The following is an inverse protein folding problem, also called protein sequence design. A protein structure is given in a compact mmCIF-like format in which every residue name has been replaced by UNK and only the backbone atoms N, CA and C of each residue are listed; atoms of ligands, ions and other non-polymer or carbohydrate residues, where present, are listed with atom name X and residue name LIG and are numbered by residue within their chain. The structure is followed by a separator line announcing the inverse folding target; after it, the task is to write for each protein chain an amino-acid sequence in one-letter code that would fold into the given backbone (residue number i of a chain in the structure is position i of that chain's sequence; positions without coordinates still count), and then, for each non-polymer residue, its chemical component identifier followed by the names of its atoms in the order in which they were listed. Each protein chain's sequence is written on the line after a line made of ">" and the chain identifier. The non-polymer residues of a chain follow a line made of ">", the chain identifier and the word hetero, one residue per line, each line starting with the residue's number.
data_IF_966943406030
#
_entry.id   IF_966943406030
#
_cell.length_a   1.000
_cell.length_b   1.000
_cell.length_c   1.000
_cell.angle_alpha   90.00
_cell.angle_beta   90.00
_cell.angle_gamma   90.00
#
_symmetry.space_group_name_H-M   'P 1'
#
loop_
_entity.id
_entity.type
_entity.pdbx_description
1 polymer ?
#
# COMPACT_ATOMS: atom_id res chain seq x y z
N UNK A 1 -4.12 -27.13 4.06
CA UNK A 1 -4.20 -27.00 2.54
C UNK A 1 -3.47 -25.47 3.65
N UNK A 2 -1.98 -24.91 2.35
CA UNK A 2 -2.19 -23.91 2.38
C UNK A 2 -2.82 -23.18 1.64
N UNK A 3 -3.34 -22.10 2.44
CA UNK A 3 -4.35 -21.14 1.40
C UNK A 3 -3.41 -20.53 0.57
N UNK A 4 -4.24 -21.00 -0.64
CA UNK A 4 -3.91 -19.75 -2.16
C UNK A 4 -3.76 -18.69 -1.56
N UNK A 5 -2.61 -17.73 -1.13
CA UNK A 5 -2.88 -16.62 -0.85
C UNK A 5 -3.20 -15.54 -2.00
N UNK A 6 -4.52 -15.50 -2.70
CA UNK A 6 -5.29 -14.57 -2.78
C UNK A 6 -4.61 -12.97 -2.86
N UNK A 7 -3.85 -12.63 -3.11
CA UNK A 7 -3.40 -11.10 -3.76
C UNK A 7 -3.73 -10.95 -4.77
N UNK A 8 -4.23 -11.69 -5.62
CA UNK A 8 -5.37 -11.31 -6.67
C UNK A 8 -6.36 -9.90 -6.11
N UNK A 9 -7.13 -10.60 -4.66
CA UNK A 9 -8.02 -9.24 -5.37
C UNK A 9 -7.16 -8.13 -4.38
N UNK A 10 -6.33 -7.83 -4.17
CA UNK A 10 -5.19 -6.52 -4.34
C UNK A 10 -4.74 -5.95 -5.18
N UNK A 11 -4.29 -6.26 -6.53
CA UNK A 11 -3.97 -6.51 -7.92
C UNK A 11 -4.57 -4.49 -8.28
N UNK A 12 -5.43 -4.47 -7.78
CA UNK A 12 -5.64 -3.08 -8.20
C UNK A 12 -5.43 -2.13 -7.47
N UNK A 13 -5.33 -2.63 -6.01
CA UNK A 13 -4.49 -1.48 -4.88
C UNK A 13 -3.50 -1.25 -5.15
N UNK A 14 -2.68 -2.41 -5.10
CA UNK A 14 -1.42 -2.80 -5.64
C UNK A 14 -0.79 -1.31 -6.23
N UNK A 15 -1.58 -1.88 -7.81
CA UNK A 15 -1.06 -1.30 -8.99
C UNK A 15 -1.82 0.51 -8.43
N UNK A 16 -2.83 0.79 -8.40
CA UNK A 16 -3.24 1.94 -7.75
C UNK A 16 -2.04 2.84 -6.98
N UNK A 17 -1.84 1.71 -5.48
CA UNK A 17 -0.48 2.63 -4.98
C UNK A 17 1.03 2.83 -6.08
N UNK A 18 1.28 1.92 -6.67
CA UNK A 18 2.48 1.98 -7.46
C UNK A 18 2.54 3.25 -8.26
N UNK A 19 1.16 3.52 -9.15
CA UNK A 19 0.69 4.87 -9.98
C UNK A 19 1.03 5.96 -9.14
N UNK A 20 0.61 5.88 -8.10
CA UNK A 20 0.49 7.40 -6.83
C UNK A 20 2.50 7.37 -6.40
N UNK A 21 2.84 6.47 -6.53
CA UNK A 21 4.09 6.33 -5.82
C UNK A 21 5.10 7.36 -6.93
N UNK A 22 4.64 6.38 -8.25
CA UNK A 22 5.30 7.40 -9.62
C UNK A 22 4.84 8.64 -9.72
N UNK A 23 3.70 9.14 -9.51
CA UNK A 23 3.17 10.40 -9.62
C UNK A 23 3.77 11.09 -8.87
N UNK A 24 4.26 11.05 -7.37
CA UNK A 24 5.08 11.59 -6.09
C UNK A 24 6.25 11.59 -6.27
N UNK A 25 6.82 10.73 -7.41
CA UNK A 25 8.73 11.01 -7.81
C UNK A 25 9.54 10.19 -6.33
N UNK A 26 8.57 8.90 -5.81
CA UNK A 26 8.99 8.56 -5.02
C UNK A 26 9.39 6.80 -5.93
N UNK A 27 9.92 5.99 -4.49
CA UNK A 27 10.53 4.91 -4.87
C UNK A 27 9.79 3.84 -3.75
N UNK A 28 9.72 2.70 -4.72
CA UNK A 28 9.30 1.26 -3.72
C UNK A 28 10.78 0.68 -3.53
N UNK A 29 11.31 0.36 -2.14
CA UNK A 29 11.93 -0.17 -1.28
C UNK A 29 12.43 -1.56 -1.53
N UNK A 30 11.21 -1.95 -0.94
CA UNK A 30 10.91 -3.17 -1.07
C UNK A 30 9.18 -3.83 -1.45
N UNK A 31 9.84 -5.04 -2.07
CA UNK A 31 7.93 -5.52 -2.35
C UNK A 31 7.92 -7.25 -1.69
N UNK A 32 7.11 -7.48 -0.81
CA UNK A 32 7.46 -9.12 -0.24
C UNK A 32 5.80 -9.45 0.31
N UNK A 33 5.47 -11.04 0.38
CA UNK A 33 4.75 -11.52 1.06
C UNK A 33 5.08 -11.60 2.38
N UNK A 34 3.37 -10.91 3.29
CA UNK A 34 3.62 -11.30 4.37
C UNK A 34 2.99 -12.22 5.55
N UNK A 35 2.80 -12.60 6.66
CA UNK A 35 1.91 -14.28 7.00
C UNK A 35 0.40 -14.01 6.79
N UNK A 36 -0.27 -12.57 6.33
CA UNK A 36 -1.59 -12.67 6.17
C UNK A 36 -1.77 -11.48 5.21
N UNK A 37 -0.83 -11.44 4.38
CA UNK A 37 -0.95 -10.23 2.86
C UNK A 37 0.41 -9.75 2.16
N UNK A 38 0.55 -8.74 1.68
CA UNK A 38 1.31 -8.16 0.77
C UNK A 38 1.87 -7.14 1.41
N UNK A 39 3.27 -6.68 1.60
CA UNK A 39 3.74 -5.18 1.80
C UNK A 39 4.89 -5.03 0.87
N UNK A 40 4.44 -3.42 0.57
CA UNK A 40 4.98 -2.66 -0.36
C UNK A 40 5.84 -1.45 0.33
N UNK A 41 7.43 -1.28 0.64
CA UNK A 41 7.68 -0.41 1.07
C UNK A 41 7.87 1.21 0.85
N UNK A 42 7.32 2.18 0.36
CA UNK A 42 7.41 3.34 -0.01
C UNK A 42 8.65 4.06 0.63
N UNK A 43 9.48 4.60 -0.18
CA UNK A 43 10.67 5.70 0.33
C UNK A 43 10.87 7.31 -0.79
N UNK A 44 10.41 8.31 0.23
CA UNK A 44 10.79 9.77 0.01
C UNK A 44 12.04 10.47 -0.38
N UNK A 45 12.88 9.39 -0.33
CA UNK A 45 14.19 9.82 -0.14
C UNK A 45 14.54 10.65 1.39
N UNK A 46 13.55 10.40 2.12
CA UNK A 46 14.00 10.44 3.57
C UNK A 46 13.44 9.66 4.32
N UNK A 47 12.10 9.45 4.62
CA UNK A 47 11.29 8.69 5.34
C UNK A 47 10.89 7.16 4.54
N UNK A 48 10.95 5.82 5.16
CA UNK A 48 10.63 4.97 4.24
C UNK A 48 8.76 4.57 5.25
N UNK A 49 7.98 4.49 4.69
CA UNK A 49 6.57 3.72 5.09
C UNK A 49 6.22 2.34 4.49
N UNK A 50 6.06 1.50 5.07
CA UNK A 50 5.73 0.19 4.91
C UNK A 50 3.93 0.47 4.65
N UNK A 51 3.50 -0.32 3.70
CA UNK A 51 2.19 -0.05 3.05
C UNK A 51 1.68 -1.73 3.21
N UNK A 52 1.30 -2.22 3.90
CA UNK A 52 0.34 -4.15 3.87
C UNK A 52 -1.04 -3.95 3.43
N UNK A 53 -1.24 -4.78 2.55
CA UNK A 53 -2.42 -5.16 1.85
C UNK A 53 -2.64 -6.76 2.57
N UNK A 54 -3.91 -6.35 3.47
CA UNK A 54 -4.50 -7.71 3.88
C UNK A 54 -5.86 -8.23 3.16
N UNK A 55 -5.46 -9.61 2.87
CA UNK A 55 -6.58 -9.93 2.10
C UNK A 55 -8.24 -9.60 2.70
N UNK A 56 -8.94 -9.17 3.81
CA UNK A 56 -10.29 -8.15 4.30
C UNK A 56 -10.53 -7.34 3.13
N UNK A 57 -9.55 -6.70 2.49
CA UNK A 57 -9.44 -5.61 1.88
C UNK A 57 -8.71 -4.50 2.19
N UNK A 58 -8.30 -4.45 4.18
CA UNK A 58 -7.48 -3.83 5.30
C UNK A 58 -6.12 -3.17 4.37
N UNK A 59 -6.24 -1.89 4.28
CA UNK A 59 -4.80 -1.69 4.15
C UNK A 59 -4.28 -0.34 5.09
N UNK A 60 -3.12 -1.18 5.62
CA UNK A 60 -2.08 -0.19 6.78
C UNK A 60 -1.11 0.17 6.41
N UNK A 61 -1.41 1.22 6.89
CA UNK A 61 0.36 2.28 6.65
C UNK A 61 0.67 2.08 7.70
N UNK A 62 2.19 1.71 8.33
CA UNK A 62 3.27 1.96 8.87
C UNK A 62 4.49 2.86 8.77
N UNK A 63 4.84 3.24 9.53
CA UNK A 63 6.41 3.67 9.73
C UNK A 63 6.20 5.24 10.73
N UNK A 64 7.18 5.98 10.37
CA UNK A 64 7.11 7.37 11.28
C UNK A 64 6.19 8.49 10.42
N UNK A 65 5.76 9.35 11.17
CA UNK A 65 4.65 10.48 10.97
C UNK A 65 5.49 11.62 9.93
N UNK A 66 5.21 11.61 9.32
CA UNK A 66 5.41 12.86 8.20
C UNK A 66 4.71 13.09 6.82
N UNK A 67 5.26 13.57 5.98
CA UNK A 67 4.79 13.91 4.94
C UNK A 67 4.57 12.64 3.81
N UNK A 68 5.49 11.59 4.00
CA UNK A 68 4.84 10.57 3.27
C UNK A 68 3.93 9.80 3.61
N UNK A 69 4.09 9.28 5.15
CA UNK A 69 2.74 9.18 5.99
C UNK A 69 1.30 9.64 5.68
N UNK A 70 1.32 10.97 5.36
CA UNK A 70 0.15 11.33 5.64
C UNK A 70 -0.41 11.40 4.32
N UNK A 71 0.39 11.75 3.56
CA UNK A 71 -0.11 11.47 1.89
C UNK A 71 -0.65 10.20 1.56
N UNK A 72 -0.05 8.81 2.23
CA UNK A 72 -0.30 7.58 1.66
C UNK A 72 -1.95 7.68 2.54
N UNK A 73 -1.88 7.89 3.87
CA UNK A 73 -3.00 7.70 4.41
C UNK A 73 -3.95 8.70 3.29
N UNK A 74 -4.09 10.11 2.69
CA UNK A 74 -4.67 10.20 2.02
C UNK A 74 -5.19 9.68 0.66
N UNK A 75 -3.97 9.41 0.01
CA UNK A 75 -4.38 8.26 -1.05
C UNK A 75 -5.01 6.96 -0.72
N UNK A 76 -5.37 6.50 0.21
CA UNK A 76 -6.07 5.36 0.78
C UNK A 76 -7.62 5.70 0.84
N UNK A 77 -7.67 7.03 1.84
CA UNK A 77 -9.05 7.48 1.77
C UNK A 77 -9.82 7.76 0.65
N UNK A 78 -8.94 8.63 -0.24
CA UNK A 78 -9.47 8.71 -1.83
C UNK A 78 -9.53 7.35 -2.72
N UNK A 79 -9.24 6.25 -2.46
CA UNK A 79 -9.30 5.17 -2.67
C UNK A 79 -10.90 4.64 -2.04
N UNK A 80 -11.10 4.62 -1.15
CA UNK A 80 -11.97 3.80 -0.38
C UNK A 80 -13.12 5.09 -1.32
N UNK A 81 -13.09 6.30 -0.92
CA UNK A 81 -14.23 6.98 -1.31
C UNK A 81 -14.60 6.70 -3.20
N UNK A 82 -13.72 5.82 -3.56
CA UNK A 82 -14.54 5.88 -5.52
C UNK A 82 -15.12 4.21 -5.33
N UNK A 83 -15.21 3.60 -4.37
CA UNK A 83 -15.63 2.20 -3.82
C UNK A 83 -17.21 2.12 -3.56
N UNK A 84 -17.55 2.92 -3.24
CA UNK A 84 -19.04 3.12 -2.79
C UNK A 84 -19.77 3.63 -3.64
N UNK A 85 -20.51 2.74 -4.44
CA UNK A 85 -21.67 3.20 -5.73
C UNK A 85 -22.02 1.52 -5.79
#
# INVERSE_FOLDING_TARGET
>A
MKKQKDYQAHEAAIQSLREFVARKGWSIDLEREIDYGYQIAVFDGKLRNPVDFFPSGKILIKGNAGVLRDALHAWKEERNAVVEF
#
